data_IF_812105074321
#
_entry.id   IF_812105074321
#
_cell.length_a   1.000
_cell.length_b   1.000
_cell.length_c   1.000
_cell.angle_alpha   90.00
_cell.angle_beta   90.00
_cell.angle_gamma   90.00
#
_symmetry.space_group_name_H-M   'P 1'
#
loop_
_entity.id
_entity.type
_entity.pdbx_description
1 polymer ?
#
# COMPACT_ATOMS: atom_id res chain seq x y z
N UNK A 1 -14.54 -3.09 -15.84
CA UNK A 1 -13.78 -1.96 -15.18
C UNK A 1 -14.27 -1.60 -13.61
N UNK A 2 -14.06 -2.95 -13.04
CA UNK A 2 -14.67 -2.75 -11.16
C UNK A 2 -14.42 -3.56 -10.19
N UNK A 3 -14.30 -4.86 -10.91
CA UNK A 3 -13.91 -6.18 -9.95
C UNK A 3 -12.27 -5.87 -9.70
N UNK A 4 -11.17 -6.18 -11.05
CA UNK A 4 -9.64 -5.69 -11.39
C UNK A 4 -9.61 -5.04 -10.63
N UNK A 5 -9.61 -3.39 -10.62
CA UNK A 5 -8.83 -2.42 -9.78
C UNK A 5 -9.24 -2.95 -7.88
N UNK A 6 -10.64 -3.04 -7.64
CA UNK A 6 -10.45 -3.65 -6.44
C UNK A 6 -9.87 -4.98 -5.68
N UNK A 7 -9.58 -5.67 -6.84
CA UNK A 7 -9.14 -6.62 -6.37
C UNK A 7 -7.54 -6.42 -6.40
N UNK A 8 -6.96 -5.74 -7.26
CA UNK A 8 -5.07 -5.45 -7.11
C UNK A 8 -5.05 -4.09 -6.07
N UNK A 9 -6.09 -3.02 -5.62
CA UNK A 9 -5.97 -2.50 -4.37
C UNK A 9 -6.04 -3.10 -3.56
N UNK A 10 -6.67 -4.31 -3.18
CA UNK A 10 -6.86 -5.14 -2.00
C UNK A 10 -5.32 -6.01 -2.05
N UNK A 11 -4.98 -6.66 -3.65
CA UNK A 11 -3.48 -7.45 -3.69
C UNK A 11 -2.39 -6.50 -3.41
N UNK A 12 -1.87 -5.25 -3.48
CA UNK A 12 -1.11 -4.69 -3.12
C UNK A 12 -0.95 -3.58 -1.71
N UNK A 13 -2.25 -4.14 -0.97
CA UNK A 13 -2.57 -3.54 0.75
C UNK A 13 -1.63 -4.87 1.05
N UNK A 14 -2.47 -6.31 0.63
CA UNK A 14 -1.86 -8.19 1.06
C UNK A 14 -0.78 -8.00 1.12
N UNK A 15 0.12 -7.41 -0.06
CA UNK A 15 1.24 -7.57 -0.35
C UNK A 15 2.50 -6.45 0.60
N UNK A 16 1.83 -5.49 1.12
CA UNK A 16 2.81 -4.42 1.60
C UNK A 16 2.22 -5.17 3.02
N UNK A 17 1.95 -5.61 3.72
CA UNK A 17 1.50 -6.11 4.71
C UNK A 17 2.18 -7.66 5.09
N UNK A 18 2.04 -8.28 3.56
CA UNK A 18 2.95 -9.57 4.13
C UNK A 18 4.47 -9.32 3.55
N UNK A 19 4.96 -8.08 3.39
CA UNK A 19 6.66 -7.77 3.26
C UNK A 19 6.83 -7.62 4.86
N UNK A 20 5.62 -6.19 5.49
CA UNK A 20 6.03 -5.56 6.66
C UNK A 20 5.96 -7.40 7.73
N UNK A 21 4.98 -8.36 7.75
CA UNK A 21 5.02 -9.49 8.37
C UNK A 21 6.47 -10.07 8.14
N UNK A 22 6.45 -10.78 6.95
CA UNK A 22 8.28 -11.08 6.20
C UNK A 22 8.99 -10.62 7.29
N UNK A 23 9.24 -8.90 6.91
CA UNK A 23 10.38 -8.47 7.67
C UNK A 23 10.26 -8.64 8.84
N UNK A 24 9.22 -8.64 9.58
CA UNK A 24 9.04 -9.16 11.21
C UNK A 24 10.10 -10.45 11.47
N UNK A 25 9.33 -11.45 10.81
CA UNK A 25 9.57 -12.81 11.25
C UNK A 25 11.26 -13.27 10.40
N UNK A 26 11.72 -12.31 9.70
CA UNK A 26 13.07 -12.50 9.31
C UNK A 26 13.99 -11.64 10.17
N UNK A 27 13.67 -10.73 11.14
CA UNK A 27 14.48 -9.65 11.75
C UNK A 27 14.99 -8.97 10.37
N UNK A 28 14.23 -8.58 8.97
CA UNK A 28 14.33 -7.64 8.37
C UNK A 28 14.16 -6.59 7.93
N UNK A 29 14.90 -5.74 8.28
CA UNK A 29 14.78 -4.36 8.34
C UNK A 29 14.24 -3.51 6.78
N UNK A 30 14.71 -4.13 6.19
CA UNK A 30 14.83 -3.21 4.72
C UNK A 30 13.33 -3.89 4.29
N UNK A 31 13.03 -5.22 4.05
CA UNK A 31 11.57 -5.58 4.10
C UNK A 31 10.38 -5.13 4.74
N UNK A 32 10.40 -4.62 6.25
CA UNK A 32 9.71 -3.82 7.17
C UNK A 32 9.50 -2.55 6.44
N UNK A 33 10.58 -1.88 5.65
CA UNK A 33 10.54 -0.52 5.92
C UNK A 33 10.15 -0.46 4.03
N UNK A 34 9.93 -1.40 3.94
CA UNK A 34 9.01 -1.85 2.33
C UNK A 34 8.22 -1.34 2.49
N UNK A 35 7.30 -2.76 3.64
CA UNK A 35 6.19 -2.60 3.51
C UNK A 35 5.53 -1.21 4.14
N UNK A 36 5.97 -0.81 5.16
CA UNK A 36 5.59 0.13 5.57
C UNK A 36 5.97 1.83 4.90
N UNK A 37 6.56 1.75 3.86
CA UNK A 37 7.01 2.98 3.08
C UNK A 37 5.55 2.56 1.75
N UNK A 38 5.35 1.65 1.11
CA UNK A 38 4.79 1.37 0.00
C UNK A 38 3.08 1.66 0.69
N UNK A 39 2.79 1.06 1.87
CA UNK A 39 1.33 1.77 2.44
C UNK A 39 0.88 3.12 2.96
N UNK A 40 2.18 3.38 3.23
CA UNK A 40 2.17 5.36 3.27
C UNK A 40 2.08 5.88 2.41
N UNK A 41 2.99 5.43 1.32
CA UNK A 41 2.76 6.22 -0.16
C UNK A 41 1.63 5.49 -0.64
N UNK A 42 0.98 4.45 -1.17
CA UNK A 42 -0.29 4.42 -1.38
C UNK A 42 -1.92 5.36 -0.87
N UNK A 43 -1.51 5.49 0.86
CA UNK A 43 -2.37 6.55 1.57
C UNK A 43 -2.02 7.89 0.71
N UNK A 44 -0.98 8.18 0.79
CA UNK A 44 -0.75 9.43 0.40
C UNK A 44 -1.33 10.08 -0.90
N UNK A 45 -0.87 8.46 -1.94
CA UNK A 45 -1.77 9.32 -3.25
C UNK A 45 -3.42 9.15 -3.28
N UNK A 46 -3.52 7.92 -2.78
CA UNK A 46 -5.48 8.33 -2.76
C UNK A 46 -6.40 9.74 -2.01
N UNK A 47 -5.18 10.10 -1.03
CA UNK A 47 -5.29 11.41 -0.18
C UNK A 47 -5.10 12.32 -1.02
N UNK A 48 -4.70 12.84 -1.56
CA UNK A 48 -3.74 13.36 -2.79
C UNK A 48 -4.70 13.28 -4.09
N UNK A 49 -4.89 12.39 -4.65
CA UNK A 49 -6.13 12.40 -5.95
C UNK A 49 -7.50 12.48 -5.37
N UNK A 50 -7.95 12.19 -3.91
CA UNK A 50 -9.09 12.74 -3.61
C UNK A 50 -9.30 14.05 -3.14
N UNK A 51 -8.32 14.52 -2.96
CA UNK A 51 -7.84 16.09 -3.07
C UNK A 51 -8.75 17.14 -4.07
N UNK A 52 -7.45 16.62 -4.78
CA UNK A 52 -7.51 16.76 -6.48
C UNK A 52 -8.97 16.77 -7.14
N UNK A 53 -9.48 15.21 -6.65
CA UNK A 53 -10.85 15.14 -7.42
C UNK A 53 -11.85 16.47 -6.86
N UNK A 54 -11.84 16.65 -5.29
CA UNK A 54 -13.06 17.33 -4.69
C UNK A 54 -12.47 18.96 -5.24
N UNK A 55 -11.17 19.49 -5.68
CA UNK A 55 -10.92 20.54 -6.39
C UNK A 55 -10.94 20.90 -7.51
N UNK A 56 -11.90 19.57 -8.81
CA UNK A 56 -11.74 19.65 -9.83
C UNK A 56 -13.76 20.12 -9.59
#
# INVERSE_FOLDING_TARGET
MGTDDKIDAKADELKGKVKETAGRATDDEDLQAEGEGDQVKGNLKQAGEKVKDIFK
#
